data_IF_172926873639
#
_entry.id   IF_172926873639
#
_cell.length_a   1.000
_cell.length_b   1.000
_cell.length_c   1.000
_cell.angle_alpha   90.00
_cell.angle_beta   90.00
_cell.angle_gamma   90.00
#
_symmetry.space_group_name_H-M   'P 1'
#
loop_
_entity.id
_entity.type
_entity.pdbx_description
1 polymer ?
#
# COMPACT_ATOMS: atom_id res chain seq x y z
N UNK A 1 -6.07 3.28 9.35
CA UNK A 1 -6.81 1.65 8.81
C UNK A 1 -5.86 1.81 6.98
N UNK A 2 -5.40 2.77 6.72
CA UNK A 2 -4.77 2.33 5.32
C UNK A 2 -3.61 1.78 5.29
N UNK A 3 -2.68 1.86 6.18
CA UNK A 3 -1.35 1.32 6.47
C UNK A 3 -1.32 0.12 6.99
N UNK A 4 -2.49 -0.73 7.66
CA UNK A 4 -2.98 -2.05 7.93
C UNK A 4 -3.48 -2.62 7.16
N UNK A 5 -4.21 -1.65 6.08
CA UNK A 5 -5.10 -2.64 4.98
C UNK A 5 -3.76 -2.48 3.96
N UNK A 6 -2.69 -1.94 3.44
CA UNK A 6 -1.46 -2.38 3.10
C UNK A 6 -0.72 -3.51 3.38
N UNK A 7 -0.65 -3.55 4.72
CA UNK A 7 -0.18 -4.64 4.99
C UNK A 7 -0.70 -6.15 4.73
N UNK A 8 -1.92 -6.33 4.78
CA UNK A 8 -3.24 -7.14 4.58
C UNK A 8 -2.66 -7.14 2.93
N UNK A 9 -2.55 -6.14 2.35
CA UNK A 9 -2.29 -6.65 0.52
C UNK A 9 -1.22 -7.10 0.47
N UNK A 10 -0.21 -6.25 0.70
CA UNK A 10 1.17 -6.65 0.33
C UNK A 10 1.63 -7.95 1.02
N UNK A 11 0.92 -7.97 2.01
CA UNK A 11 1.83 -9.31 3.00
C UNK A 11 3.00 -8.45 3.95
N UNK A 12 3.19 -9.39 5.33
CA UNK A 12 3.79 -9.10 6.39
C UNK A 12 5.29 -8.77 5.57
N UNK A 13 6.25 -9.84 5.20
CA UNK A 13 7.10 -9.68 4.92
C UNK A 13 8.00 -8.74 3.54
N UNK A 14 6.90 -8.30 2.71
CA UNK A 14 7.16 -7.22 1.71
C UNK A 14 6.61 -5.55 2.45
N UNK A 15 5.76 -6.24 3.55
CA UNK A 15 5.10 -4.70 4.13
C UNK A 15 6.86 -4.21 4.89
N UNK A 16 7.35 -4.91 5.82
CA UNK A 16 8.47 -5.12 6.48
C UNK A 16 9.47 -4.44 5.54
N UNK A 17 9.52 -4.96 4.54
CA UNK A 17 11.01 -4.98 3.22
C UNK A 17 10.61 -3.14 2.57
N UNK A 18 9.41 -2.61 2.87
CA UNK A 18 8.69 -1.82 2.46
C UNK A 18 9.10 -0.77 3.24
N UNK A 19 8.54 -1.00 4.42
CA UNK A 19 9.09 -0.08 5.63
C UNK A 19 10.49 0.52 5.69
N UNK A 20 11.56 -1.03 5.67
CA UNK A 20 13.06 -0.45 5.87
C UNK A 20 14.04 0.31 4.85
N UNK A 21 13.19 -0.56 3.97
CA UNK A 21 13.54 0.37 2.12
C UNK A 21 13.27 2.14 2.39
N UNK A 22 11.70 1.98 2.50
CA UNK A 22 11.25 4.21 2.81
C UNK A 22 12.34 4.46 3.44
N UNK A 23 12.74 4.10 4.89
CA UNK A 23 13.15 5.30 5.69
C UNK A 23 14.77 5.04 5.10
N UNK A 24 15.14 4.19 4.51
CA UNK A 24 16.67 4.25 4.59
C UNK A 24 16.70 5.31 2.72
N UNK A 25 16.01 4.91 1.94
CA UNK A 25 15.75 5.72 0.70
C UNK A 25 15.53 7.28 1.09
N UNK A 26 14.86 7.38 2.03
CA UNK A 26 14.35 9.17 1.90
C UNK A 26 14.65 9.17 3.12
N UNK A 27 15.56 9.20 3.82
CA UNK A 27 16.13 9.49 5.01
C UNK A 27 16.34 11.00 5.21
N UNK A 28 16.27 11.92 5.80
CA UNK A 28 16.49 13.09 5.92
C UNK A 28 16.27 14.10 4.37
N UNK A 29 14.82 13.17 3.57
CA UNK A 29 14.75 14.20 2.33
C UNK A 29 12.70 14.00 2.43
N UNK A 30 12.12 14.85 1.44
CA UNK A 30 10.97 14.95 1.49
C UNK A 30 10.54 13.73 0.60
N UNK A 31 9.37 13.00 0.80
CA UNK A 31 8.66 12.40 -0.62
C UNK A 31 7.22 12.81 -0.36
N UNK A 32 6.86 12.24 -1.50
CA UNK A 32 5.08 12.48 -1.56
C UNK A 32 4.56 11.28 -1.44
N UNK A 33 3.14 10.75 -1.56
CA UNK A 33 2.61 9.74 -1.47
C UNK A 33 2.70 9.08 -2.69
N UNK A 34 2.76 9.92 -3.43
CA UNK A 34 3.21 9.07 -4.88
C UNK A 34 4.15 8.40 -4.90
N UNK A 35 5.35 8.89 -4.39
CA UNK A 35 7.07 8.07 -4.27
C UNK A 35 6.77 7.17 -3.44
N UNK A 36 5.85 7.09 -2.26
CA UNK A 36 5.29 6.13 -1.74
C UNK A 36 5.11 4.71 -2.29
N UNK A 37 3.87 5.16 -2.79
CA UNK A 37 3.14 4.40 -4.49
C UNK A 37 4.16 3.39 -4.92
N UNK A 38 4.74 3.96 -5.70
CA UNK A 38 5.59 3.38 -6.81
C UNK A 38 6.93 2.59 -5.75
N UNK A 39 6.94 3.19 -4.68
CA UNK A 39 8.40 2.57 -4.13
C UNK A 39 7.76 1.11 -3.57
N UNK A 40 6.36 0.95 -2.89
CA UNK A 40 5.95 0.05 -2.40
C UNK A 40 4.97 -0.38 -3.54
N UNK A 41 5.24 -1.08 -5.02
CA UNK A 41 4.89 -1.60 -5.79
C UNK A 41 6.16 -1.91 -6.07
N UNK A 42 7.12 -1.35 -6.63
CA UNK A 42 8.57 -1.97 -6.77
C UNK A 42 9.23 -3.06 -5.75
N UNK A 43 8.98 -2.84 -4.25
CA UNK A 43 8.83 -3.81 -3.42
C UNK A 43 8.35 -5.25 -3.27
N UNK A 44 6.98 -4.80 -3.45
CA UNK A 44 6.25 -5.60 -3.60
C UNK A 44 6.19 -6.49 -5.04
N UNK A 45 6.05 -6.36 -5.80
CA UNK A 45 5.76 -6.76 -7.27
C UNK A 45 4.28 -6.85 -7.73
N UNK A 46 3.54 -5.93 -6.98
CA UNK A 46 2.22 -5.79 -7.17
C UNK A 46 1.94 -4.73 -7.67
N UNK A 47 0.77 -4.42 -8.96
CA UNK A 47 0.26 -3.15 -8.78
C UNK A 47 -0.81 -2.50 -7.74
N UNK A 48 -0.73 -1.58 -7.39
CA UNK A 48 -1.51 -0.73 -5.69
C UNK A 48 -2.01 0.07 -6.34
N UNK A 49 -1.83 0.35 -7.92
CA UNK A 49 -2.89 1.65 -8.47
C UNK A 49 -4.09 1.94 -7.65
N UNK A 50 -5.14 0.76 -7.67
CA UNK A 50 -6.47 0.81 -7.52
C UNK A 50 -6.98 0.68 -5.63
N UNK A 51 -6.01 0.10 -5.20
CA UNK A 51 -5.96 0.23 -3.61
C UNK A 51 -5.50 1.37 -3.09
N UNK A 52 -4.33 2.58 -3.74
CA UNK A 52 -4.09 3.85 -3.30
C UNK A 52 -5.02 4.55 -3.55
N UNK A 53 -5.48 4.59 -4.67
CA UNK A 53 -6.98 4.90 -5.44
C UNK A 53 -8.15 4.94 -4.21
N UNK A 54 -8.38 4.27 -4.02
CA UNK A 54 -9.64 3.37 -3.00
C UNK A 54 -8.82 4.11 -1.29
N UNK A 55 -7.70 3.67 -1.01
CA UNK A 55 -7.48 4.64 0.28
C UNK A 55 -6.93 5.59 0.45
N UNK A 56 -6.38 6.12 0.00
CA UNK A 56 -5.56 7.54 -0.19
C UNK A 56 -6.13 8.89 -0.51
N UNK A 57 -6.56 8.50 -1.82
CA UNK A 57 -7.44 9.60 -2.83
C UNK A 57 -8.83 9.66 -2.74
N UNK A 58 -9.46 8.84 -1.66
CA UNK A 58 -10.90 8.89 -1.31
C UNK A 58 -11.59 9.32 0.07
N UNK A 59 -12.22 10.00 -0.11
CA UNK A 59 -12.35 10.84 0.82
C UNK A 59 -13.44 9.51 2.13
N UNK A 60 -13.35 8.40 0.97
CA UNK A 60 -14.64 7.32 1.76
C UNK A 60 -13.53 6.32 2.19
N UNK A 61 -13.43 5.84 3.48
CA UNK A 61 -12.51 4.22 3.76
C UNK A 61 -13.46 3.56 3.67
N UNK A 62 -12.58 2.49 2.12
CA UNK A 62 -13.39 1.12 2.44
C UNK A 62 -13.75 0.45 3.63
N UNK A 63 -15.01 -0.69 2.93
CA UNK A 63 -14.54 -1.59 3.73
C UNK A 63 -13.26 -2.62 3.48
N UNK A 64 -12.71 -3.26 4.96
CA UNK A 64 -11.56 -4.10 4.52
C UNK A 64 -12.20 -4.97 4.56
N UNK A 65 -12.53 -5.93 3.28
CA UNK A 65 -13.23 -7.45 2.45
C UNK A 65 -11.96 -7.93 2.67
N UNK A 66 -11.52 -8.55 4.24
CA UNK A 66 -10.64 -10.08 3.80
C UNK A 66 -11.28 -11.05 2.85
N UNK A 67 -11.43 -11.29 1.71
CA UNK A 67 -11.80 -12.10 0.88
C UNK A 67 -10.72 -13.40 1.27
N UNK A 68 -11.06 -14.31 1.15
CA UNK A 68 -9.99 -15.59 2.03
C UNK A 68 -8.90 -15.98 0.43
N UNK A 69 -9.47 -15.33 -0.71
CA UNK A 69 -8.68 -15.63 -1.79
C UNK A 69 -8.44 -14.22 -2.58
N UNK A 70 -7.15 -13.35 -1.68
CA UNK A 70 -6.22 -12.91 -2.15
C UNK A 70 -6.34 -11.76 -3.09
N UNK A 71 -7.71 -11.39 -3.23
CA UNK A 71 -7.64 -10.37 -4.61
C UNK A 71 -8.70 -9.25 -4.16
N UNK A 72 -8.07 -8.25 -3.71
CA UNK A 72 -8.97 -6.94 -3.48
C UNK A 72 -9.99 -6.40 -4.67
N UNK A 73 -11.15 -6.63 -4.91
CA UNK A 73 -11.55 -6.39 -5.75
C UNK A 73 -12.31 -4.69 -5.39
N UNK A 74 -11.91 -3.91 -6.03
CA UNK A 74 -12.83 -2.63 -5.63
C UNK A 74 -14.58 -2.93 -5.58
N UNK A 75 -15.06 -2.70 -4.52
CA UNK A 75 -16.42 -2.29 -4.40
C UNK A 75 -17.33 -1.31 -5.76
N UNK A 76 -18.28 -1.55 -6.00
CA UNK A 76 -18.99 -0.08 -7.03
C UNK A 76 -19.62 0.90 -5.71
#
# INVERSE_FOLDING_TARGET
LAVHALRVEVGDDAFFAILRGWTARYRNGNATVEDFAAFTEEVSGRELDAFFAAWLYSPEVPPLTIDRAGAATPVP
#
